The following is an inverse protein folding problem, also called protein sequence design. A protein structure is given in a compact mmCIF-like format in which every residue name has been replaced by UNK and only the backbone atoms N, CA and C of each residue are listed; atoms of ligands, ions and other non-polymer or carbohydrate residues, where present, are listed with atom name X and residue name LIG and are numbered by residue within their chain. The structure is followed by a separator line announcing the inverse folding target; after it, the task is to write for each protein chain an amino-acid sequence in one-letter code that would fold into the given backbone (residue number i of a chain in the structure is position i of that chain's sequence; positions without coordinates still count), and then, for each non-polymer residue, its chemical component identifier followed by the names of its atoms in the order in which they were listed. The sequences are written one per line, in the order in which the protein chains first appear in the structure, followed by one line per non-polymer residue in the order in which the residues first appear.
data_IF_975643788306
#
_entry.id   IF_975643788306
#
_cell.length_a   1.000
_cell.length_b   1.000
_cell.length_c   1.000
_cell.angle_alpha   90.00
_cell.angle_beta   90.00
_cell.angle_gamma   90.00
#
_symmetry.space_group_name_H-M   'P 1'
#
loop_
_entity.id
_entity.type
_entity.pdbx_description
1 polymer ?
#
# COMPACT_ATOMS: atom_id res chain seq x y z
N UNK A 1 8.55 0.75 10.78
CA UNK A 1 7.49 0.39 11.23
C UNK A 1 7.37 -0.47 12.09
N UNK A 2 6.16 0.25 13.38
CA UNK A 2 6.20 -0.82 14.72
C UNK A 2 5.54 -2.24 14.15
N UNK A 3 4.79 -2.29 12.94
CA UNK A 3 4.84 -3.52 12.56
C UNK A 3 6.04 -4.23 11.78
N UNK A 4 7.07 -3.51 11.66
CA UNK A 4 7.81 -4.47 11.50
C UNK A 4 9.02 -4.54 11.66
N UNK A 5 8.80 -4.34 13.19
CA UNK A 5 9.90 -4.40 13.90
C UNK A 5 11.84 -5.11 14.05
N UNK A 6 11.37 -6.24 13.33
CA UNK A 6 12.79 -7.00 13.35
C UNK A 6 13.81 -6.19 11.86
N UNK A 7 13.05 -5.91 11.21
CA UNK A 7 13.35 -5.25 10.24
C UNK A 7 13.47 -3.87 9.99
N UNK A 8 13.11 -2.97 11.23
CA UNK A 8 13.41 -1.59 11.53
C UNK A 8 14.53 -1.65 12.40
N UNK A 9 14.93 -3.04 13.63
CA UNK A 9 15.89 -3.06 14.30
C UNK A 9 17.37 -3.32 12.93
N UNK A 10 17.23 -3.89 12.44
CA UNK A 10 18.28 -4.31 11.43
C UNK A 10 18.59 -3.34 10.70
N UNK A 11 17.63 -1.92 10.31
CA UNK A 11 17.85 -1.36 9.75
C UNK A 11 18.30 -0.21 10.32
N UNK A 12 18.23 -0.09 12.03
CA UNK A 12 18.78 0.91 13.16
C UNK A 12 20.71 0.23 12.85
N UNK A 13 20.50 -0.89 12.70
CA UNK A 13 22.02 -1.62 12.93
C UNK A 13 22.73 -1.25 11.79
N UNK A 14 22.04 -1.28 10.97
CA UNK A 14 22.96 -1.12 9.12
C UNK A 14 23.26 0.47 9.14
N UNK A 15 22.31 1.40 9.46
CA UNK A 15 22.97 2.65 9.55
C UNK A 15 24.03 3.15 10.93
N UNK A 16 24.05 2.72 12.17
CA UNK A 16 24.91 2.77 12.83
C UNK A 16 26.59 2.13 12.68
N UNK A 17 26.27 0.92 11.54
CA UNK A 17 27.70 0.85 10.82
C UNK A 17 28.65 1.02 9.78
N UNK A 18 27.46 2.04 9.01
CA UNK A 18 27.73 2.39 8.33
C UNK A 18 27.68 4.51 8.27
N UNK A 19 27.18 4.80 8.91
CA UNK A 19 27.23 6.50 9.27
C UNK A 19 27.57 6.37 10.68
N UNK A 20 27.54 8.03 10.77
CA UNK A 20 27.74 8.65 12.27
C UNK A 20 26.48 9.22 12.20
N UNK A 21 26.44 8.87 13.34
CA UNK A 21 25.21 9.68 13.77
C UNK A 21 25.17 11.15 13.78
N UNK A 22 25.76 11.79 13.87
CA UNK A 22 25.50 12.86 13.07
C UNK A 22 25.03 13.23 11.15
N UNK A 23 25.25 12.13 10.76
CA UNK A 23 25.25 12.25 9.28
C UNK A 23 23.84 11.35 9.03
N UNK A 24 23.46 9.98 9.89
CA UNK A 24 22.20 9.58 9.61
C UNK A 24 22.47 8.85 10.43
N UNK A 25 20.49 8.92 11.22
CA UNK A 25 20.34 8.43 12.28
C UNK A 25 19.16 7.56 11.88
N UNK A 26 18.74 6.45 12.57
CA UNK A 26 17.27 5.43 12.54
C UNK A 26 16.63 5.72 13.62
N UNK A 27 15.40 6.36 14.05
CA UNK A 27 14.66 6.30 15.12
C UNK A 27 13.76 5.33 15.42
N UNK A 28 13.05 4.30 15.70
CA UNK A 28 12.81 3.18 16.08
C UNK A 28 11.28 3.89 16.96
N UNK A 29 10.30 3.24 16.95
CA UNK A 29 9.22 3.50 18.06
C UNK A 29 7.68 3.63 17.23
N UNK A 30 6.77 3.93 18.10
CA UNK A 30 5.60 3.72 18.08
C UNK A 30 4.51 5.23 17.86
N UNK A 31 3.68 5.41 17.57
CA UNK A 31 3.07 6.83 17.02
C UNK A 31 2.93 7.84 17.64
N UNK A 32 3.62 7.38 19.11
CA UNK A 32 3.79 8.99 19.59
C UNK A 32 5.12 8.95 19.36
N UNK A 33 6.58 8.35 19.68
CA UNK A 33 7.58 8.64 18.83
C UNK A 33 7.79 9.71 17.38
N UNK A 34 6.98 8.72 16.69
CA UNK A 34 6.77 9.17 14.96
C UNK A 34 5.71 11.07 15.49
N UNK A 35 4.77 10.74 16.24
CA UNK A 35 4.35 12.32 16.18
C UNK A 35 5.43 13.25 16.96
N UNK A 36 6.34 13.14 17.88
CA UNK A 36 7.20 13.29 18.57
C UNK A 36 8.08 14.19 17.24
N UNK A 37 8.89 13.06 16.72
CA UNK A 37 9.76 13.22 15.51
C UNK A 37 9.27 14.74 14.22
N UNK A 38 7.52 14.23 14.30
CA UNK A 38 7.32 15.23 13.37
C UNK A 38 6.74 16.51 13.89
N UNK A 39 7.28 16.77 14.80
CA UNK A 39 7.30 18.11 15.55
C UNK A 39 8.39 18.96 15.86
N UNK A 40 9.84 18.13 15.53
CA UNK A 40 11.05 18.94 15.04
C UNK A 40 11.16 19.65 14.45
N UNK A 41 12.15 20.65 14.90
CA UNK A 41 12.69 21.87 13.33
C UNK A 41 13.57 21.39 12.85
N UNK A 42 13.19 20.61 11.51
CA UNK A 42 13.90 20.02 10.33
C UNK A 42 14.14 20.54 9.30
N UNK A 43 14.83 21.22 8.36
CA UNK A 43 14.98 21.64 7.24
C UNK A 43 13.85 21.19 6.34
N UNK A 44 13.19 19.70 6.27
CA UNK A 44 12.30 19.09 5.53
C UNK A 44 12.21 18.18 6.02
N UNK A 45 10.80 17.88 5.75
CA UNK A 45 10.34 16.01 6.59
C UNK A 45 9.55 15.65 5.17
N UNK A 46 9.87 14.56 4.69
CA UNK A 46 9.65 13.26 4.45
C UNK A 46 8.40 12.71 4.56
N UNK A 47 7.19 12.61 4.49
CA UNK A 47 6.33 11.42 4.58
C UNK A 47 5.96 10.54 4.00
N UNK A 48 5.70 9.12 4.30
CA UNK A 48 5.02 8.43 3.17
C UNK A 48 4.14 7.45 4.38
N UNK A 49 2.60 7.45 4.05
CA UNK A 49 1.63 6.73 4.98
C UNK A 49 0.41 7.56 4.45
N UNK A 50 -0.64 7.00 5.31
CA UNK A 50 -2.34 7.31 4.99
C UNK A 50 -2.25 8.78 4.96
N UNK A 51 -3.44 9.43 4.44
CA UNK A 51 -3.44 10.93 3.67
C UNK A 51 -3.90 11.49 5.41
N UNK A 52 -4.66 10.46 6.24
CA UNK A 52 -5.17 10.70 7.42
C UNK A 52 -3.89 11.33 8.56
N UNK A 53 -2.72 10.37 8.93
CA UNK A 53 -1.22 10.41 9.38
C UNK A 53 -0.56 11.68 8.69
N UNK A 54 -0.87 11.94 7.22
CA UNK A 54 -0.12 13.13 6.79
C UNK A 54 -0.51 14.44 7.26
N UNK A 55 -1.78 14.51 7.25
CA UNK A 55 -2.53 15.44 7.71
C UNK A 55 -1.75 15.95 9.00
N UNK A 56 -1.73 14.98 10.04
CA UNK A 56 -1.24 15.18 11.36
C UNK A 56 0.29 15.65 11.20
N UNK A 57 0.78 15.05 10.28
CA UNK A 57 2.64 14.98 10.15
C UNK A 57 2.95 16.66 9.44
N UNK A 58 1.71 17.16 8.44
CA UNK A 58 2.02 18.37 8.21
C UNK A 58 1.41 19.71 8.99
N UNK A 59 0.35 19.03 9.70
CA UNK A 59 0.01 20.08 11.26
C UNK A 59 1.22 20.22 12.25
N UNK A 60 1.52 19.14 12.32
CA UNK A 60 2.37 19.56 13.46
C UNK A 60 4.16 19.56 12.66
N UNK A 61 4.52 19.42 11.65
CA UNK A 61 5.40 20.09 10.70
C UNK A 61 5.32 21.79 10.80
N UNK A 62 3.99 22.42 10.32
CA UNK A 62 3.78 23.45 10.57
C UNK A 62 3.86 24.90 11.37
N UNK A 63 4.02 24.37 12.96
CA UNK A 63 4.58 24.71 14.22
C UNK A 63 5.40 25.34 14.39
N UNK A 64 6.71 24.60 13.34
CA UNK A 64 8.18 24.96 12.97
C UNK A 64 8.43 25.84 11.82
N UNK A 65 7.22 25.76 10.98
CA UNK A 65 7.54 26.11 9.80
C UNK A 65 8.38 24.96 8.12
N UNK A 66 7.97 23.89 8.81
CA UNK A 66 9.04 23.03 7.92
C UNK A 66 8.14 22.16 7.24
N UNK A 67 9.14 22.69 6.04
CA UNK A 67 8.40 22.01 4.45
C UNK A 67 8.10 20.75 4.41
N UNK A 68 7.34 20.50 3.85
CA UNK A 68 6.94 19.00 3.61
C UNK A 68 6.74 18.41 2.87
N UNK A 69 6.78 17.01 1.95
CA UNK A 69 6.77 16.02 1.15
C UNK A 69 5.96 15.27 1.29
N UNK A 70 4.48 14.73 0.98
CA UNK A 70 3.52 13.81 1.32
C UNK A 70 3.57 12.66 0.24
N UNK A 71 3.67 11.66 0.47
CA UNK A 71 3.61 10.51 0.13
C UNK A 71 2.49 9.53 0.17
N UNK A 72 1.60 9.63 -0.56
CA UNK A 72 0.63 9.06 0.18
C UNK A 72 -0.71 8.00 -0.72
N UNK A 73 -1.39 7.38 -0.62
CA UNK A 73 -2.19 5.89 -0.79
C UNK A 73 -2.55 6.81 -2.40
N UNK A 74 -3.04 5.97 -3.59
CA UNK A 74 -3.72 6.47 -4.75
C UNK A 74 -5.15 5.08 -4.76
N UNK A 75 -5.47 5.78 -5.74
CA UNK A 75 -6.24 4.78 -6.71
C UNK A 75 -6.06 4.44 -7.95
N UNK A 76 -4.87 4.31 -7.97
CA UNK A 76 -4.10 3.75 -9.91
C UNK A 76 -5.37 3.09 -10.45
N UNK A 77 -5.80 3.86 -11.63
CA UNK A 77 -6.67 3.79 -12.70
C UNK A 77 -5.84 2.57 -13.65
N UNK A 78 -6.43 1.17 -13.84
CA UNK A 78 -5.67 1.01 -15.56
C UNK A 78 -6.58 0.97 -16.70
N UNK A 79 -6.22 1.41 -17.63
CA UNK A 79 -7.16 1.62 -19.07
C UNK A 79 -6.94 0.56 -19.79
N UNK A 80 -7.69 0.01 -20.55
CA UNK A 80 -7.26 -1.39 -21.56
C UNK A 80 -8.12 -0.65 -22.55
N UNK A 81 -6.36 -1.18 -23.44
CA UNK A 81 -7.34 -0.42 -25.20
C UNK A 81 -7.65 -1.63 -25.85
N UNK A 82 -8.68 -1.35 -26.70
CA UNK A 82 -9.73 -2.46 -27.26
C UNK A 82 -8.52 -3.65 -28.17
N UNK A 83 -7.49 -3.37 -28.46
CA UNK A 83 -6.47 -3.97 -28.92
C UNK A 83 -5.65 -5.19 -28.28
N UNK A 84 -5.79 -4.41 -26.89
CA UNK A 84 -4.92 -5.48 -26.22
C UNK A 84 -5.12 -6.68 -25.65
N UNK A 85 -4.02 -8.06 -25.60
CA UNK A 85 -3.87 -8.93 -25.32
C UNK A 85 -4.73 -8.88 -23.84
N UNK A 86 -6.00 -9.82 -23.51
CA UNK A 86 -6.68 -9.31 -22.24
C UNK A 86 -5.88 -10.47 -21.43
N UNK A 87 -5.83 -11.48 -22.06
CA UNK A 87 -4.85 -12.18 -20.83
C UNK A 87 -3.45 -11.91 -20.01
N UNK A 88 -3.15 -11.06 -21.19
CA UNK A 88 -1.51 -10.61 -20.85
C UNK A 88 -1.45 -9.60 -20.13
N UNK A 89 -2.43 -8.61 -20.08
CA UNK A 89 -3.34 -7.39 -19.66
C UNK A 89 -3.40 -8.15 -17.96
N UNK A 90 -4.62 -9.47 -17.93
CA UNK A 90 -5.03 -9.57 -16.61
C UNK A 90 -3.83 -10.01 -15.80
N UNK A 91 -3.01 -10.57 -16.63
CA UNK A 91 -1.82 -11.31 -15.71
C UNK A 91 -0.79 -9.84 -15.02
N UNK A 92 -0.24 -9.54 -15.91
CA UNK A 92 -0.06 -8.13 -15.41
C UNK A 92 -0.58 -7.14 -14.72
N UNK A 93 -1.93 -7.33 -14.30
CA UNK A 93 -2.67 -6.02 -13.43
C UNK A 93 -2.82 -7.30 -12.49
N UNK A 94 -3.33 -8.45 -12.43
CA UNK A 94 -3.59 -8.70 -10.99
C UNK A 94 -1.94 -9.39 -10.63
N UNK A 95 -0.63 -9.21 -11.24
CA UNK A 95 0.56 -9.52 -10.40
C UNK A 95 0.53 -8.15 -9.83
N UNK A 96 0.34 -7.03 -10.08
CA UNK A 96 0.51 -5.82 -9.46
C UNK A 96 -0.57 -5.37 -8.36
N UNK A 97 -1.54 -5.81 -8.35
CA UNK A 97 -2.89 -6.05 -7.42
C UNK A 97 -2.43 -7.17 -6.20
N UNK A 98 -1.96 -8.36 -6.39
CA UNK A 98 -1.55 -9.42 -5.37
C UNK A 98 -0.20 -9.19 -4.96
N UNK A 99 1.17 -8.28 -5.17
CA UNK A 99 1.82 -8.01 -4.60
C UNK A 99 1.82 -7.21 -3.23
N UNK A 100 2.26 -7.56 -2.46
CA UNK A 100 2.20 -7.21 -0.82
C UNK A 100 0.60 -7.25 -0.77
N UNK A 101 -0.56 -7.98 -1.00
CA UNK A 101 -1.90 -8.01 -0.55
C UNK A 101 -2.14 -6.58 -1.28
N UNK A 102 -1.63 -5.96 -2.01
CA UNK A 102 -2.29 -4.85 -2.97
C UNK A 102 -2.00 -3.51 -2.05
N UNK A 103 -1.06 -3.68 -0.90
CA UNK A 103 -0.70 -2.79 0.28
C UNK A 103 0.17 -2.38 -0.21
N UNK A 104 0.17 -1.27 -1.79
CA UNK A 104 1.09 -0.20 -1.90
C UNK A 104 0.64 1.07 -2.71
N UNK A 105 0.99 1.81 -2.75
CA UNK A 105 0.36 2.95 -3.15
C UNK A 105 0.02 3.10 -4.33
N UNK A 106 0.87 2.08 -5.41
CA UNK A 106 0.68 1.81 -6.67
C UNK A 106 0.33 0.90 -7.42
N UNK A 107 -0.53 0.15 -6.29
CA UNK A 107 -1.58 -1.18 -6.55
C UNK A 107 -2.20 -0.76 -7.84
N UNK A 108 -2.70 -1.61 -8.51
CA UNK A 108 -4.12 -1.28 -9.59
C UNK A 108 -5.07 -0.99 -8.90
N UNK A 109 -5.88 -0.19 -8.67
CA UNK A 109 -7.25 -0.34 -8.37
C UNK A 109 -8.40 -0.49 -8.85
N UNK A 110 -8.89 -0.02 -9.65
CA UNK A 110 -9.48 -0.69 -10.64
C UNK A 110 -9.32 -0.35 -12.23
N UNK A 111 -9.98 -0.85 -12.89
CA UNK A 111 -9.64 -1.35 -14.14
C UNK A 111 -11.00 -1.11 -15.37
N UNK A 112 -10.39 -0.21 -16.32
CA UNK A 112 -11.60 0.16 -17.18
C UNK A 112 -11.39 -0.50 -18.74
N UNK A 113 -12.12 -1.38 -18.86
CA UNK A 113 -11.99 -3.01 -19.75
C UNK A 113 -12.76 -1.87 -21.08
N UNK A 114 -12.59 -2.56 -22.21
CA UNK A 114 -13.42 -2.07 -23.46
C UNK A 114 -14.87 -2.61 -23.27
N UNK A 115 -16.17 -2.22 -23.68
CA UNK A 115 -17.31 -2.84 -23.76
C UNK A 115 -17.43 -3.90 -24.31
N UNK A 116 -18.31 -4.81 -23.56
CA UNK A 116 -18.69 -6.04 -23.61
C UNK A 116 -17.14 -6.97 -23.16
N UNK A 117 -16.49 -6.64 -22.78
CA UNK A 117 -14.95 -7.28 -22.39
C UNK A 117 -14.79 -7.89 -20.61
N UNK A 118 -15.65 -7.27 -20.18
CA UNK A 118 -15.39 -7.17 -18.83
C UNK A 118 -15.27 -8.88 -18.17
N UNK A 119 -16.54 -9.55 -18.68
CA UNK A 119 -16.54 -10.89 -18.15
C UNK A 119 -15.02 -12.31 -18.56
N UNK A 120 -14.50 -11.72 -20.16
CA UNK A 120 -13.40 -12.06 -20.05
C UNK A 120 -12.11 -11.39 -19.48
N UNK A 121 -12.07 -10.54 -18.93
CA UNK A 121 -11.08 -9.77 -18.51
C UNK A 121 -10.94 -10.39 -16.85
N UNK A 122 -12.43 -10.77 -16.47
CA UNK A 122 -12.61 -11.58 -15.13
C UNK A 122 -12.22 -12.52 -14.57
N UNK A 123 -12.51 -13.79 -16.13
CA UNK A 123 -11.70 -14.80 -16.24
C UNK A 123 -10.47 -15.03 -16.13
N UNK A 124 -9.74 -14.27 -17.14
CA UNK A 124 -8.56 -14.31 -17.38
C UNK A 124 -7.94 -14.01 -15.65
N UNK A 125 -8.24 -12.94 -15.26
CA UNK A 125 -8.02 -12.30 -13.94
C UNK A 125 -7.97 -13.80 -12.90
N UNK A 126 -8.75 -14.17 -12.66
CA UNK A 126 -9.33 -15.47 -11.79
C UNK A 126 -8.22 -16.49 -12.69
N UNK A 127 -7.97 -16.89 -13.56
CA UNK A 127 -6.81 -17.72 -14.29
C UNK A 127 -5.37 -17.31 -13.78
N UNK A 128 -4.75 -15.52 -13.98
CA UNK A 128 -3.61 -15.18 -13.34
C UNK A 128 -3.63 -15.48 -12.24
N UNK A 129 -4.59 -15.15 -11.11
CA UNK A 129 -3.85 -14.92 -9.71
C UNK A 129 -4.00 -16.90 -9.29
N UNK A 130 -4.94 -17.66 -9.58
CA UNK A 130 -4.54 -19.52 -9.66
C UNK A 130 -3.63 -19.97 -10.05
N UNK A 131 -3.32 -19.53 -11.30
CA UNK A 131 -1.39 -20.10 -11.72
C UNK A 131 -0.60 -19.02 -10.80
N UNK A 132 -0.66 -18.01 -10.01
CA UNK A 132 0.50 -17.51 -9.10
C UNK A 132 0.28 -17.63 -8.02
N UNK A 133 -1.08 -18.11 -7.19
CA UNK A 133 -0.70 -18.85 -5.96
C UNK A 133 -1.78 -20.44 -6.25
N UNK A 134 -1.87 -21.34 -5.85
CA UNK A 134 -2.80 -22.47 -6.22
C UNK A 134 -3.82 -22.55 -4.77
N UNK A 135 -3.55 -21.86 -3.80
CA UNK A 135 -4.87 -21.89 -2.97
C UNK A 135 -4.20 -20.52 -1.69
N UNK A 136 -4.21 -19.32 -2.68
CA UNK A 136 -4.31 -18.08 -2.08
C UNK A 136 -4.74 -17.53 -0.42
N UNK A 137 -5.64 -18.68 0.25
CA UNK A 137 -6.06 -18.38 1.15
C UNK A 137 -4.84 -19.08 2.83
N UNK A 138 -4.81 -20.29 1.84
CA UNK A 138 -3.56 -21.16 2.94
C UNK A 138 -1.90 -20.43 1.96
N UNK A 139 -1.51 -19.78 1.28
CA UNK A 139 -0.14 -19.77 0.72
C UNK A 139 0.91 -19.17 1.29
N UNK A 140 1.75 -19.60 1.53
CA UNK A 140 2.82 -19.13 2.48
C UNK A 140 3.73 -17.92 1.71
N UNK A 141 3.14 -17.73 0.54
CA UNK A 141 4.14 -16.70 -0.35
C UNK A 141 3.11 -15.62 -0.68
N UNK A 142 2.14 -15.87 -0.01
CA UNK A 142 1.02 -14.33 -0.34
C UNK A 142 0.81 -13.96 1.38
N UNK A 143 1.25 -12.57 1.45
CA UNK A 143 1.14 -11.52 2.13
C UNK A 143 0.14 -11.43 2.84
N UNK A 144 -0.28 -11.65 4.32
CA UNK A 144 -1.12 -11.18 4.62
C UNK A 144 -1.89 -9.43 5.17
N UNK A 145 -2.60 -9.32 5.12
CA UNK A 145 -3.26 -7.88 5.53
C UNK A 145 -2.29 -7.78 7.16
N UNK A 146 -1.55 -6.45 6.90
CA UNK A 146 -0.77 -5.72 7.75
C UNK A 146 -1.47 -6.02 9.42
N UNK A 147 -2.65 -6.09 9.95
CA UNK A 147 -3.50 -6.16 11.18
C UNK A 147 -4.62 -6.20 11.84
N UNK A 148 -5.53 -6.52 12.24
CA UNK A 148 -7.15 -6.78 12.72
C UNK A 148 -7.81 -5.31 12.24
N UNK A 149 -7.08 -4.05 12.48
CA UNK A 149 -7.72 -3.14 12.09
C UNK A 149 -8.63 -3.16 10.32
N UNK A 150 -7.26 -3.59 9.36
CA UNK A 150 -6.98 -3.02 7.70
C UNK A 150 -7.94 -3.92 7.70
N UNK A 151 -7.92 -5.47 8.08
CA UNK A 151 -8.57 -6.58 7.88
C UNK A 151 -10.46 -6.28 8.26
N UNK A 152 -10.37 -5.73 8.72
CA UNK A 152 -11.89 -5.21 9.42
C UNK A 152 -12.70 -4.32 8.19
N UNK A 153 -11.67 -3.33 8.42
CA UNK A 153 -11.87 -2.11 7.23
C UNK A 153 -11.88 -2.76 5.83
N UNK A 154 -11.51 -3.90 5.44
CA UNK A 154 -11.47 -4.09 3.66
C UNK A 154 -13.05 -4.88 3.88
N UNK A 155 -13.16 -5.98 5.26
CA UNK A 155 -14.52 -6.09 5.03
C UNK A 155 -15.75 -5.82 4.93
N UNK A 156 -15.64 -4.47 5.70
CA UNK A 156 -16.67 -3.23 5.93
C UNK A 156 -17.08 -3.05 4.27
N UNK A 157 -15.38 -2.34 3.81
CA UNK A 157 -15.85 -2.21 2.43
C UNK A 157 -16.57 -2.97 0.93
N UNK A 158 -16.36 -4.33 1.64
CA UNK A 158 -16.46 -5.46 0.64
C UNK A 158 -18.43 -5.62 0.90
N UNK A 159 -18.66 -5.54 2.56
CA UNK A 159 -20.37 -5.57 2.75
C UNK A 159 -21.09 -4.17 2.35
N UNK A 160 -20.52 -3.24 2.31
CA UNK A 160 -20.84 -2.02 1.53
C UNK A 160 -21.08 -2.01 0.46
N UNK A 161 -19.94 -2.22 -0.52
CA UNK A 161 -20.01 -2.89 -1.76
C UNK A 161 -21.18 -4.04 -2.43
N UNK A 162 -21.84 -4.85 -1.47
CA UNK A 162 -22.65 -5.83 -1.87
C UNK A 162 -24.10 -5.28 -1.47
N UNK A 163 -23.85 -4.31 -0.72
CA UNK A 163 -25.12 -3.46 0.12
C UNK A 163 -25.64 -2.41 -1.64
N UNK A 164 -24.88 -2.19 -1.75
CA UNK A 164 -25.02 -1.32 -3.14
C UNK A 164 -24.73 -1.81 -4.75
N UNK A 165 -25.29 -2.74 -4.40
CA UNK A 165 -25.57 -3.85 -5.47
C UNK A 165 -24.44 -4.23 -6.18
N UNK A 166 -23.15 -4.32 -6.19
CA UNK A 166 -21.52 -4.74 -6.42
C UNK A 166 -21.79 -5.95 -6.46
N UNK A 167 -21.32 -6.59 -7.67
CA UNK A 167 -20.74 -8.01 -7.83
C UNK A 167 -19.98 -8.22 -7.71
N UNK A 168 -19.88 -9.37 -6.28
CA UNK A 168 -18.70 -9.45 -5.72
C UNK A 168 -17.96 -11.20 -6.42
N UNK A 169 -16.95 -11.63 -6.69
CA UNK A 169 -16.65 -12.64 -7.28
C UNK A 169 -14.99 -13.24 -7.09
#
# INVERSE_FOLDING_TARGET
SEFTPVTSDLTEKMFKEFFDSSEAAVFTGGPDVAAAFSSLPFDHLLFTGSTQTGKLVMKSASENLVPVTLELGGKSPVIVDENADLKNTATKVMRGKTMNAGQICLAPDYVMVPKGKSEEFVKESETAVKSMYENLKYNQNYTSVINEKHYDRLNNLIEDAKEKGADIR
#
